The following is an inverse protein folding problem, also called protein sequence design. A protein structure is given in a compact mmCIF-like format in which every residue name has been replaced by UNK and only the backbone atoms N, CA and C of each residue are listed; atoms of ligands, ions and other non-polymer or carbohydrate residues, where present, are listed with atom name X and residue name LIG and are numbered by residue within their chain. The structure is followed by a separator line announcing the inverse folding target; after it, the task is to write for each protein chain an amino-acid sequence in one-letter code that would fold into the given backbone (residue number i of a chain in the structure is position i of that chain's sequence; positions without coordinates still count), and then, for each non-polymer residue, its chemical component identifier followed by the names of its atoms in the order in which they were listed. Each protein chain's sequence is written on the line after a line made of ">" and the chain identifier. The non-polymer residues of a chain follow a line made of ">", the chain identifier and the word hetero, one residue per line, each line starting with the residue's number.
data_IF_015415761739
#
_entry.id   IF_015415761739
#
_cell.length_a   1.000
_cell.length_b   1.000
_cell.length_c   1.000
_cell.angle_alpha   90.00
_cell.angle_beta   90.00
_cell.angle_gamma   90.00
#
_symmetry.space_group_name_H-M   'P 1'
#
loop_
_entity.id
_entity.type
_entity.pdbx_description
1 polymer ?
#
# COMPACT_ATOMS: atom_id res chain seq x y z
N UNK A 1 7.44 76.16 1.22
CA UNK A 1 6.59 74.63 1.75
C UNK A 1 7.17 73.71 0.93
N UNK A 2 7.32 72.77 0.91
CA UNK A 2 7.47 71.24 0.68
C UNK A 2 6.29 70.46 1.61
N UNK A 3 5.40 69.60 0.85
CA UNK A 3 5.17 68.97 1.48
C UNK A 3 5.32 67.58 1.40
N UNK A 4 5.40 67.02 2.91
CA UNK A 4 5.83 65.84 3.23
C UNK A 4 4.93 65.10 3.26
N UNK A 5 5.41 64.12 2.28
CA UNK A 5 4.40 62.62 2.02
C UNK A 5 5.10 61.23 3.06
N UNK A 6 4.09 61.12 3.29
CA UNK A 6 4.23 59.89 4.63
C UNK A 6 4.22 58.66 3.83
N UNK A 7 4.80 57.82 3.89
CA UNK A 7 4.41 56.41 2.90
C UNK A 7 3.58 55.59 3.65
N UNK A 8 2.87 55.02 3.33
CA UNK A 8 1.57 54.54 4.22
C UNK A 8 2.36 52.73 4.09
N UNK A 9 2.76 52.20 5.02
CA UNK A 9 3.14 50.82 5.18
C UNK A 9 2.18 50.06 5.43
N UNK A 10 1.37 49.38 4.35
CA UNK A 10 0.21 48.49 4.54
C UNK A 10 1.11 46.66 4.95
N UNK A 11 0.69 46.43 6.54
CA UNK A 11 1.42 45.11 7.16
C UNK A 11 0.62 44.19 6.26
N UNK A 12 0.41 43.51 5.58
CA UNK A 12 -0.08 42.02 4.99
C UNK A 12 -0.15 41.30 5.98
N UNK A 13 -1.24 41.40 6.81
CA UNK A 13 -1.09 40.34 7.84
C UNK A 13 -1.50 38.55 6.83
N UNK A 14 -0.19 37.71 6.96
CA UNK A 14 -0.25 36.29 6.37
C UNK A 14 -1.16 35.38 7.59
N UNK A 15 -2.02 35.31 7.58
CA UNK A 15 -3.49 34.11 8.53
C UNK A 15 -2.61 32.63 8.27
N UNK A 16 -2.31 31.93 8.89
CA UNK A 16 -1.41 30.47 8.96
C UNK A 16 -2.36 29.94 8.32
N UNK A 17 -2.29 29.29 7.04
CA UNK A 17 -3.15 28.01 6.87
C UNK A 17 -3.34 26.61 7.44
N UNK A 18 -4.92 26.88 8.17
CA UNK A 18 -5.24 25.62 9.11
C UNK A 18 -4.80 24.10 8.13
N UNK A 19 -3.77 23.87 8.38
CA UNK A 19 -3.66 22.22 8.00
C UNK A 19 -4.58 21.43 8.47
N UNK A 20 -5.40 20.93 7.70
CA UNK A 20 -6.07 19.57 7.70
C UNK A 20 -5.76 18.88 8.59
N UNK A 21 -6.03 18.74 9.84
CA UNK A 21 -5.66 17.16 10.74
C UNK A 21 -5.69 15.77 10.02
N UNK A 22 -4.52 15.52 10.60
CA UNK A 22 -3.99 13.99 9.70
C UNK A 22 -5.57 12.96 10.06
N UNK A 23 -5.86 12.41 9.06
CA UNK A 23 -6.66 11.60 9.15
C UNK A 23 -6.75 10.18 10.46
N UNK A 24 -7.61 9.97 11.40
CA UNK A 24 -7.01 9.25 12.22
C UNK A 24 -6.87 7.79 11.69
N UNK A 25 -5.42 7.40 12.47
CA UNK A 25 -5.05 6.29 12.21
C UNK A 25 -5.59 5.04 13.33
N UNK A 26 -6.83 3.93 12.52
CA UNK A 26 -7.58 2.77 12.74
C UNK A 26 -6.34 1.80 13.14
N UNK A 27 -4.81 1.28 12.56
CA UNK A 27 -4.13 -0.06 12.86
C UNK A 27 -2.60 1.09 12.32
N UNK A 28 -1.55 0.90 12.79
CA UNK A 28 -0.38 0.71 12.61
C UNK A 28 0.57 -0.49 12.45
N UNK A 29 1.07 -0.55 11.21
CA UNK A 29 2.30 -2.00 11.77
C UNK A 29 3.45 -1.23 11.02
N UNK A 30 4.60 -1.04 11.98
CA UNK A 30 6.25 -0.96 11.09
C UNK A 30 7.03 -1.69 11.26
N UNK A 31 6.70 -2.95 11.66
CA UNK A 31 7.54 -4.31 11.15
C UNK A 31 8.69 -4.11 12.22
N UNK A 32 8.93 -3.34 13.06
CA UNK A 32 10.34 -3.14 13.78
C UNK A 32 10.92 -4.18 14.48
N UNK A 33 9.92 -4.99 15.37
CA UNK A 33 10.82 -5.77 15.78
C UNK A 33 10.12 -6.99 15.63
N UNK A 34 8.57 -6.99 15.93
CA UNK A 34 7.57 -8.33 15.55
C UNK A 34 6.41 -7.84 14.95
N UNK A 35 5.63 -8.83 14.02
CA UNK A 35 4.55 -8.23 13.86
C UNK A 35 3.30 -8.13 14.86
N UNK A 36 2.56 -7.37 14.36
CA UNK A 36 1.30 -6.91 15.35
C UNK A 36 0.35 -7.89 15.92
N UNK A 37 -0.71 -7.59 16.74
CA UNK A 37 -1.01 -8.88 17.27
C UNK A 37 -2.25 -9.60 16.17
N UNK A 38 -2.99 -8.48 15.39
CA UNK A 38 -3.90 -8.65 14.67
C UNK A 38 -3.53 -9.44 13.38
N UNK A 39 -2.36 -9.78 13.13
CA UNK A 39 -1.53 -10.58 11.73
C UNK A 39 -2.07 -12.38 12.31
N UNK A 40 -3.00 -12.64 10.82
CA UNK A 40 -2.36 -13.72 10.91
C UNK A 40 -2.15 -14.42 9.35
N UNK A 41 -1.25 -15.61 9.49
CA UNK A 41 -0.72 -16.30 7.83
C UNK A 41 -1.49 -17.06 7.20
N UNK A 42 -1.68 -16.95 6.13
CA UNK A 42 -2.45 -17.98 5.29
C UNK A 42 -1.28 -18.54 4.68
N UNK A 43 -1.12 -19.45 4.74
CA UNK A 43 0.02 -20.70 4.32
C UNK A 43 1.39 -20.63 4.68
N UNK A 44 1.02 -20.20 5.96
CA UNK A 44 3.03 -19.99 6.27
C UNK A 44 3.64 -20.71 5.78
N UNK A 45 5.06 -20.13 5.58
CA UNK A 45 6.30 -21.35 5.46
C UNK A 45 7.17 -20.05 6.62
N UNK A 46 7.47 -20.75 7.69
CA UNK A 46 8.11 -19.42 8.12
C UNK A 46 9.89 -19.36 8.10
N UNK A 47 10.01 -20.05 6.99
CA UNK A 47 11.59 -20.28 6.87
C UNK A 47 11.87 -19.06 5.31
N UNK A 48 10.36 -18.41 4.79
CA UNK A 48 10.25 -17.45 3.45
C UNK A 48 9.62 -16.43 4.12
N UNK A 49 10.27 -15.56 5.39
CA UNK A 49 9.66 -14.87 5.59
C UNK A 49 10.56 -13.82 6.75
N UNK A 50 10.85 -12.80 7.46
CA UNK A 50 11.79 -12.53 8.36
C UNK A 50 11.37 -11.07 8.50
N UNK A 51 11.47 -10.60 9.88
CA UNK A 51 11.75 -8.97 10.26
C UNK A 51 13.32 -8.71 10.11
N UNK A 52 13.64 -7.70 9.47
CA UNK A 52 14.89 -7.24 9.60
C UNK A 52 15.31 -6.02 8.93
N UNK A 53 16.22 -5.16 10.03
CA UNK A 53 15.88 -4.01 10.08
C UNK A 53 15.06 -3.08 9.78
N UNK A 54 13.99 -3.30 10.84
CA UNK A 54 12.58 -2.37 10.74
C UNK A 54 12.13 -2.47 9.78
N UNK A 55 11.76 -3.95 8.82
CA UNK A 55 10.44 -4.20 8.40
C UNK A 55 10.60 -5.74 7.67
N UNK A 56 9.14 -6.10 7.25
CA UNK A 56 9.22 -7.29 7.29
C UNK A 56 9.50 -7.37 5.98
N UNK A 57 10.13 -8.86 5.15
CA UNK A 57 10.52 -9.01 4.42
C UNK A 57 9.92 -10.77 3.69
N UNK A 58 9.48 -10.90 2.81
CA UNK A 58 8.75 -12.07 2.82
C UNK A 58 9.62 -12.39 1.61
N UNK A 59 10.08 -13.70 1.20
CA UNK A 59 10.40 -14.31 0.18
C UNK A 59 9.23 -14.74 -0.82
N UNK A 60 9.64 -14.33 -2.34
CA UNK A 60 8.22 -14.42 -3.59
C UNK A 60 8.54 -16.10 -3.80
N UNK A 61 7.72 -16.56 -3.35
CA UNK A 61 7.40 -18.04 -3.67
C UNK A 61 7.01 -18.31 -4.94
N UNK A 62 6.88 -19.53 -5.91
CA UNK A 62 5.94 -19.52 -7.11
C UNK A 62 4.49 -19.73 -6.79
N UNK A 63 3.71 -19.56 -7.31
CA UNK A 63 2.65 -19.37 -7.39
C UNK A 63 1.69 -18.73 -7.62
N UNK A 64 0.31 -18.68 -7.64
CA UNK A 64 -0.58 -17.75 -8.05
C UNK A 64 -1.12 -16.96 -6.50
N UNK A 65 -2.30 -16.24 -7.19
CA UNK A 65 -3.40 -15.26 -5.82
C UNK A 65 -3.60 -16.31 -5.02
N UNK A 66 -4.15 -17.24 -5.71
CA UNK A 66 -5.15 -18.81 -5.15
C UNK A 66 -4.44 -19.60 -3.85
N UNK A 67 -3.01 -19.90 -4.72
CA UNK A 67 -2.25 -20.66 -3.24
C UNK A 67 -1.07 -19.90 -3.17
N UNK A 68 -1.12 -18.61 -3.00
CA UNK A 68 0.16 -17.98 -2.54
C UNK A 68 0.31 -18.21 -0.65
N UNK A 69 1.92 -18.71 -0.77
CA UNK A 69 2.06 -18.70 0.61
C UNK A 69 2.61 -17.75 1.25
N UNK A 70 2.69 -17.33 2.36
CA UNK A 70 3.04 -16.44 3.24
C UNK A 70 2.14 -15.13 2.92
N UNK A 71 0.78 -14.86 2.57
CA UNK A 71 -0.10 -13.99 3.04
C UNK A 71 -0.42 -13.63 4.28
N UNK A 72 0.17 -12.01 4.52
CA UNK A 72 -0.01 -11.83 5.86
C UNK A 72 -1.27 -11.27 6.22
N UNK A 73 -2.54 -11.58 6.60
CA UNK A 73 -3.65 -10.93 6.31
C UNK A 73 -3.92 -10.55 8.03
N UNK A 74 -5.19 -9.74 7.99
CA UNK A 74 -5.86 -8.82 9.14
C UNK A 74 -7.39 -8.56 8.64
N UNK A 75 -8.23 -8.92 9.40
CA UNK A 75 -9.52 -8.34 8.87
C UNK A 75 -9.29 -6.66 8.50
N UNK A 76 -10.41 -6.63 7.35
CA UNK A 76 -10.63 -5.08 6.79
C UNK A 76 -11.64 -4.58 7.65
N UNK A 77 -11.01 -3.21 7.55
CA UNK A 77 -12.56 -2.11 8.23
C UNK A 77 -13.57 -1.90 8.01
N UNK A 78 -14.65 -2.07 8.66
CA UNK A 78 -15.84 -1.93 8.38
C UNK A 78 -16.40 -0.76 7.54
N UNK A 79 -15.94 -0.92 6.28
CA UNK A 79 -16.30 0.18 5.64
C UNK A 79 -17.75 0.78 5.16
N UNK A 80 -18.56 -0.27 5.56
CA UNK A 80 -19.84 -0.02 6.03
C UNK A 80 -20.52 1.32 7.12
N UNK A 81 -19.29 2.06 7.77
CA UNK A 81 -19.27 2.61 8.68
C UNK A 81 -18.38 4.24 8.50
N UNK A 82 -17.48 3.98 7.44
CA UNK A 82 -16.64 4.93 7.47
C UNK A 82 -15.61 4.35 5.72
N UNK A 83 -14.91 5.48 5.19
CA UNK A 83 -13.76 5.27 3.90
C UNK A 83 -12.17 5.11 4.67
N UNK A 84 -12.27 4.22 4.04
CA UNK A 84 -10.57 4.25 5.02
C UNK A 84 -9.53 3.62 3.63
N UNK A 85 -8.82 4.40 3.96
CA UNK A 85 -7.07 4.38 3.34
C UNK A 85 -6.25 3.13 3.70
N UNK A 86 -5.98 2.01 3.25
CA UNK A 86 -4.89 1.08 3.48
C UNK A 86 -3.71 1.23 2.57
N UNK A 87 -2.51 1.68 3.15
CA UNK A 87 -0.99 1.73 3.01
C UNK A 87 -0.50 0.95 3.34
N UNK A 88 0.96 1.00 2.75
CA UNK A 88 1.94 -0.04 2.95
C UNK A 88 3.02 0.28 1.61
N UNK A 89 4.68 0.35 2.41
CA UNK A 89 5.56 0.75 1.59
C UNK A 89 6.17 -0.75 0.70
N UNK A 90 6.52 -0.88 -0.32
CA UNK A 90 7.22 -2.19 -1.01
C UNK A 90 8.15 -1.75 -1.12
N UNK A 91 8.92 -2.55 -1.21
CA UNK A 91 10.92 -2.75 -2.23
C UNK A 91 11.05 -3.93 -2.28
N UNK A 92 11.31 -4.20 -3.97
CA UNK A 92 11.95 -5.38 -4.25
C UNK A 92 13.43 -5.06 -4.03
N UNK A 93 13.82 -5.97 -3.19
CA UNK A 93 15.32 -6.49 -2.70
C UNK A 93 16.33 -6.63 -4.06
N UNK A 94 16.09 -7.12 -4.87
CA UNK A 94 16.11 -7.61 -6.52
C UNK A 94 15.16 -7.04 -7.08
N UNK A 95 15.59 -7.00 -8.80
CA UNK A 95 14.27 -6.90 -9.77
C UNK A 95 13.86 -7.79 -10.00
N UNK A 96 12.24 -7.96 -9.79
CA UNK A 96 11.80 -8.77 -10.28
C UNK A 96 12.13 -9.42 -11.79
N UNK A 97 11.61 -11.05 -12.12
CA UNK A 97 12.46 -11.45 -13.22
C UNK A 97 11.53 -12.41 -13.93
N UNK A 98 10.77 -13.01 -13.07
CA UNK A 98 9.89 -14.13 -13.83
C UNK A 98 8.38 -13.00 -14.14
N UNK A 99 7.63 -13.94 -15.19
CA UNK A 99 6.67 -12.86 -15.76
C UNK A 99 5.62 -12.94 -14.59
N UNK A 100 4.87 -11.84 -14.46
CA UNK A 100 3.83 -11.73 -13.26
C UNK A 100 4.17 -11.72 -11.87
N UNK A 101 5.76 -11.61 -11.58
CA UNK A 101 6.25 -11.69 -10.22
C UNK A 101 5.85 -10.43 -9.33
N UNK A 102 4.80 -10.29 -8.46
CA UNK A 102 4.55 -9.15 -8.20
C UNK A 102 4.25 -8.70 -6.35
N UNK A 103 3.90 -8.45 -6.16
CA UNK A 103 3.96 -7.98 -4.72
C UNK A 103 3.37 -6.50 -4.21
N UNK A 104 2.13 -6.79 -3.09
CA UNK A 104 1.13 -5.62 -2.96
C UNK A 104 0.11 -5.50 -1.79
N UNK A 105 -0.97 -5.08 -1.75
CA UNK A 105 -2.31 -5.38 -0.84
C UNK A 105 -3.22 -6.50 -1.50
N UNK A 106 -3.90 -7.41 -1.01
CA UNK A 106 -4.64 -7.95 -1.73
C UNK A 106 -5.80 -7.71 -0.69
N UNK A 107 -7.28 -7.97 -1.15
CA UNK A 107 -7.95 -7.64 -0.46
C UNK A 107 -9.18 -9.67 -0.74
N UNK A 108 -9.58 -9.65 0.18
CA UNK A 108 -10.25 -11.23 0.38
C UNK A 108 -11.68 -11.12 0.75
N UNK A 109 -12.47 -12.24 0.25
CA UNK A 109 -13.80 -12.27 1.05
C UNK A 109 -14.34 -13.66 1.23
N UNK A 110 -14.63 -14.20 1.70
CA UNK A 110 -14.85 -15.60 2.30
C UNK A 110 -13.27 -16.50 2.22
N UNK A 111 -12.35 -15.69 2.23
CA UNK A 111 -11.05 -16.27 2.08
C UNK A 111 -10.59 -16.52 0.43
N UNK A 112 -10.95 -15.68 -0.12
CA UNK A 112 -10.84 -15.60 -1.95
C UNK A 112 -9.87 -14.57 -2.21
N UNK A 113 -9.15 -14.06 -2.55
CA UNK A 113 -8.65 -13.48 -3.13
C UNK A 113 -9.91 -12.51 -4.38
N UNK A 114 -10.45 -11.37 -4.26
CA UNK A 114 -11.12 -10.80 -5.35
C UNK A 114 -10.57 -9.25 -5.68
N UNK A 115 -9.80 -8.62 -5.29
CA UNK A 115 -9.01 -7.19 -5.57
C UNK A 115 -7.62 -7.21 -4.97
N UNK A 116 -6.85 -6.81 -5.98
CA UNK A 116 -5.72 -6.64 -6.18
C UNK A 116 -5.15 -5.03 -6.46
N UNK A 117 -4.17 -4.47 -5.67
CA UNK A 117 -3.45 -3.37 -5.44
C UNK A 117 -1.98 -4.04 -5.80
N UNK A 118 -1.20 -4.36 -6.79
CA UNK A 118 0.17 -4.59 -7.13
C UNK A 118 1.44 -4.05 -7.94
N UNK A 119 2.60 -4.27 -7.20
CA UNK A 119 3.37 -4.10 -8.52
C UNK A 119 3.63 -5.04 -8.98
N UNK A 120 3.77 -5.44 -10.38
CA UNK A 120 3.68 -6.58 -11.18
C UNK A 120 4.99 -6.53 -12.43
N UNK A 121 6.10 -7.53 -12.30
CA UNK A 121 6.38 -7.56 -13.48
C UNK A 121 6.06 -8.06 -14.55
N UNK A 122 5.39 -7.80 -15.92
CA UNK A 122 4.73 -7.76 -17.34
C UNK A 122 6.15 -7.55 -18.71
N UNK A 123 5.97 -8.82 -19.22
CA UNK A 123 6.85 -8.38 -20.45
C UNK A 123 8.27 -7.68 -20.19
N UNK A 124 9.41 -7.79 -19.15
CA UNK A 124 10.14 -7.21 -19.21
C UNK A 124 10.40 -5.93 -18.33
N UNK A 125 9.03 -5.59 -17.88
CA UNK A 125 8.62 -4.00 -17.65
C UNK A 125 7.57 -4.15 -16.28
N UNK A 126 7.95 -3.06 -15.02
CA UNK A 126 6.82 -3.26 -13.98
C UNK A 126 6.00 -2.03 -13.77
N UNK A 127 5.15 -2.45 -13.47
CA UNK A 127 3.90 -2.07 -13.69
C UNK A 127 2.72 -1.93 -12.45
N UNK A 128 2.39 -0.78 -11.75
CA UNK A 128 0.90 -1.14 -11.23
C UNK A 128 -0.18 -1.28 -11.50
N UNK A 129 -1.16 -2.56 -10.97
CA UNK A 129 -1.99 -3.32 -11.53
C UNK A 129 -2.92 -3.23 -10.06
N UNK A 130 -4.09 -2.91 -10.63
CA UNK A 130 -5.04 -3.04 -12.54
C UNK A 130 -4.63 -1.33 -12.46
N UNK A 131 -5.14 -1.22 -13.87
CA UNK A 131 -4.24 -0.33 -14.88
C UNK A 131 -3.47 -0.16 -15.89
N UNK A 132 -2.53 -1.29 -15.15
CA UNK A 132 -1.05 -1.50 -16.37
C UNK A 132 0.17 -0.11 -16.13
N UNK A 133 -0.48 1.05 -15.08
CA UNK A 133 0.54 2.33 -14.94
C UNK A 133 2.20 1.57 -15.32
N UNK A 134 3.04 2.07 -15.99
CA UNK A 134 4.23 2.12 -15.93
C UNK A 134 4.48 2.29 -13.97
N UNK A 135 5.46 1.57 -13.71
CA UNK A 135 6.11 1.92 -12.28
C UNK A 135 7.84 1.21 -12.21
N UNK A 136 8.75 1.59 -12.94
CA UNK A 136 10.17 1.51 -12.92
C UNK A 136 10.63 1.35 -11.67
N UNK A 137 10.25 1.86 -10.33
CA UNK A 137 10.69 2.01 -9.77
C UNK A 137 10.81 1.11 -8.70
N UNK A 138 11.82 0.39 -7.87
CA UNK A 138 12.54 -0.14 -6.99
C UNK A 138 11.39 -0.06 -6.10
N UNK A 139 10.69 0.84 -5.68
CA UNK A 139 10.04 1.30 -4.33
C UNK A 139 8.65 1.75 -4.16
N UNK A 140 7.83 1.55 -3.97
CA UNK A 140 6.63 2.21 -4.32
C UNK A 140 5.81 2.40 -2.66
N UNK A 141 5.25 3.58 -2.69
CA UNK A 141 4.07 2.95 -1.76
C UNK A 141 2.43 2.92 -2.04
N UNK A 142 1.90 2.24 -1.78
CA UNK A 142 0.66 1.50 -2.68
C UNK A 142 -0.53 2.55 -1.06
N UNK A 143 -1.44 2.78 -2.02
CA UNK A 143 -3.02 3.59 -0.92
C UNK A 143 -3.90 2.84 -2.08
N UNK A 144 -4.91 1.86 -1.15
CA UNK A 144 -6.15 1.48 -1.46
C UNK A 144 -7.18 1.91 -0.63
N UNK A 145 -8.03 3.18 -1.40
CA UNK A 145 -8.44 3.72 -0.94
C UNK A 145 -9.99 2.82 -0.84
N UNK A 146 -11.00 1.95 0.56
CA UNK A 146 -12.05 1.79 -0.10
C UNK A 146 -13.52 2.65 0.55
N UNK A 147 -14.70 2.18 0.20
CA UNK A 147 -15.63 2.89 0.19
C UNK A 147 -16.93 1.76 0.77
N UNK A 148 -17.89 2.04 1.25
CA UNK A 148 -19.17 0.90 1.80
C UNK A 148 -19.12 -0.38 0.26
N UNK A 149 -18.69 -0.13 -1.16
CA UNK A 149 -19.01 -0.20 -2.56
C UNK A 149 -17.87 0.15 -3.61
N UNK A 150 -17.29 0.69 -3.10
CA UNK A 150 -15.76 1.03 -4.49
C UNK A 150 -14.61 1.27 -3.65
N UNK A 151 -13.71 1.38 -4.69
CA UNK A 151 -12.49 1.46 -4.39
C UNK A 151 -11.63 2.20 -5.49
N UNK A 152 -10.51 3.47 -4.97
CA UNK A 152 -9.47 3.68 -5.58
C UNK A 152 -8.33 3.51 -5.35
N UNK A 153 -7.49 2.83 -6.20
CA UNK A 153 -6.39 2.61 -6.34
C UNK A 153 -5.12 3.46 -6.84
N UNK A 154 -4.13 3.98 -5.37
CA UNK A 154 -3.39 4.81 -6.08
C UNK A 154 -1.90 3.93 -5.38
N UNK A 155 -0.69 5.02 -6.06
CA UNK A 155 0.58 4.76 -5.54
C UNK A 155 1.45 5.79 -5.44
N UNK A 156 2.68 5.77 -5.33
CA UNK A 156 3.78 6.76 -5.21
C UNK A 156 4.46 6.44 -5.26
N UNK A 157 5.39 6.66 -6.17
CA UNK A 157 7.03 6.66 -6.88
C UNK A 157 8.10 6.67 -5.98
N UNK A 158 8.91 5.78 -5.66
CA UNK A 158 10.11 5.99 -4.57
C UNK A 158 9.35 6.13 -3.05
N UNK A 159 8.02 6.29 -3.06
CA UNK A 159 7.65 6.85 -1.72
C UNK A 159 7.48 7.93 -1.52
N UNK A 160 7.96 8.93 -2.70
CA UNK A 160 7.76 10.49 -2.74
C UNK A 160 7.09 10.98 -3.44
N UNK A 161 6.44 11.95 -3.19
CA UNK A 161 6.02 13.12 -4.21
C UNK A 161 4.06 12.76 -4.07
N UNK A 162 3.57 13.12 -4.94
CA UNK A 162 1.75 13.13 -4.51
C UNK A 162 1.86 11.73 -5.22
N UNK A 163 0.88 11.14 -4.77
CA UNK A 163 -0.31 9.89 -5.18
C UNK A 163 -0.92 9.74 -6.48
N UNK A 164 -0.71 8.88 -7.14
CA UNK A 164 -1.06 8.61 -9.01
C UNK A 164 -2.27 7.51 -8.38
N UNK A 165 -3.19 8.06 -9.11
CA UNK A 165 -4.37 7.07 -9.54
C UNK A 165 -4.11 6.11 -10.32
N UNK A 166 -4.03 4.76 -10.16
CA UNK A 166 -3.77 4.06 -10.94
C UNK A 166 -5.02 3.21 -11.78
N UNK A 167 -6.41 2.98 -10.92
CA UNK A 167 -7.83 2.72 -10.94
C UNK A 167 -8.53 2.95 -9.94
N UNK A 168 -9.91 3.03 -10.21
CA UNK A 168 -10.90 3.05 -9.11
C UNK A 168 -12.12 2.20 -9.84
N UNK A 169 -13.21 1.84 -9.40
CA UNK A 169 -14.15 1.10 -9.54
C UNK A 169 -14.93 0.59 -8.28
N UNK A 170 -15.95 -0.61 -8.91
CA UNK A 170 -16.79 -1.30 -7.61
C UNK A 170 -16.01 -2.29 -7.05
N UNK A 171 -15.98 -2.20 -5.94
CA UNK A 171 -15.75 -3.47 -4.70
C UNK A 171 -16.86 -4.21 -3.84
N UNK A 172 -17.49 -4.36 -4.37
CA UNK A 172 -18.60 -5.05 -3.42
C UNK A 172 -18.87 -5.31 -2.68
N UNK A 173 -19.73 -5.26 -1.10
CA UNK A 173 -19.60 -5.66 -0.46
C UNK A 173 -19.53 -7.30 -0.03
N UNK A 174 -19.08 -8.04 1.06
CA UNK A 174 -18.73 -9.13 0.88
C UNK A 174 -18.50 -9.58 2.52
N UNK A 175 -18.68 -10.49 2.77
CA UNK A 175 -18.96 -11.81 4.12
C UNK A 175 -17.14 -12.03 4.27
N UNK A 176 -16.93 -11.90 5.23
CA UNK A 176 -15.74 -12.38 5.86
C UNK A 176 -14.26 -11.18 5.59
N UNK A 177 -14.35 -10.02 5.32
CA UNK A 177 -13.29 -9.26 4.46
C UNK A 177 -12.25 -9.05 4.97
N UNK A 178 -10.72 -9.46 4.08
CA UNK A 178 -9.88 -9.51 4.97
C UNK A 178 -9.17 -8.50 3.72
N UNK A 179 -7.69 -7.74 4.52
CA UNK A 179 -6.62 -7.45 3.35
C UNK A 179 -5.45 -8.31 3.51
N UNK A 180 -4.29 -8.37 3.18
CA UNK A 180 -3.53 -8.47 2.86
C UNK A 180 -2.34 -8.00 2.66
N UNK A 181 -1.04 -7.75 3.13
CA UNK A 181 0.40 -7.59 2.23
C UNK A 181 0.89 -9.19 1.78
N UNK A 182 1.19 -9.67 0.65
CA UNK A 182 1.65 -10.28 -0.25
C UNK A 182 2.61 -10.28 -1.29
N UNK A 183 3.33 -11.53 -1.45
CA UNK A 183 4.18 -11.31 -2.70
C UNK A 183 4.25 -12.58 -3.48
N UNK A 184 3.92 -13.03 -4.79
CA UNK A 184 3.81 -14.36 -5.16
C UNK A 184 4.24 -14.36 -6.42
N UNK A 185 4.71 -15.55 -7.19
CA UNK A 185 5.28 -15.79 -8.42
C UNK A 185 6.36 -15.49 -8.99
N UNK A 186 7.34 -15.86 -7.80
CA UNK A 186 8.99 -15.59 -8.00
C UNK A 186 9.57 -16.57 -8.98
N UNK A 187 10.40 -17.01 -9.44
CA UNK A 187 11.30 -17.53 -10.24
C UNK A 187 11.59 -18.94 -9.09
N UNK A 188 11.36 -19.97 -9.71
CA UNK A 188 11.60 -21.29 -9.09
C UNK A 188 13.56 -21.46 -8.91
N UNK A 189 13.65 -21.64 -7.50
CA UNK A 189 14.88 -21.88 -7.34
C UNK A 189 16.17 -20.82 -6.89
N UNK A 190 15.68 -19.58 -7.43
CA UNK A 190 16.37 -18.17 -6.63
C UNK A 190 15.66 -17.46 -5.88
N UNK A 191 16.00 -17.16 -4.65
CA UNK A 191 15.35 -16.21 -3.62
C UNK A 191 15.45 -14.61 -3.88
N UNK A 192 14.22 -14.33 -4.26
CA UNK A 192 13.86 -13.05 -4.48
C UNK A 192 12.96 -12.49 -3.01
N UNK A 193 13.06 -11.71 -2.45
CA UNK A 193 12.63 -10.57 -1.22
C UNK A 193 12.10 -9.33 -1.35
N UNK A 194 10.81 -9.26 -0.70
CA UNK A 194 10.03 -8.38 -0.88
C UNK A 194 9.97 -7.30 0.80
N UNK A 195 10.26 -6.70 0.22
CA UNK A 195 10.67 -5.77 2.22
C UNK A 195 8.65 -5.27 1.94
N UNK A 196 8.28 -4.79 3.03
CA UNK A 196 7.04 -4.22 3.33
C UNK A 196 7.45 -3.68 4.22
N UNK A 197 7.04 -2.01 4.26
CA UNK A 197 7.29 -1.59 5.37
C UNK A 197 6.03 -0.24 5.75
N UNK A 198 5.59 0.41 6.52
CA UNK A 198 4.77 1.48 7.54
C UNK A 198 3.17 0.84 6.99
N UNK A 199 3.16 -0.33 7.25
CA UNK A 199 1.74 -0.76 7.14
C UNK A 199 0.69 0.67 7.97
N UNK A 200 -0.10 1.07 7.38
CA UNK A 200 -1.59 1.49 7.91
C UNK A 200 -2.76 1.29 7.33
N UNK A 201 -4.07 1.84 8.25
CA UNK A 201 -5.48 1.61 8.25
C UNK A 201 -5.37 3.06 8.74
N UNK A 202 -6.05 4.15 7.50
CA UNK A 202 -6.72 5.09 8.12
C UNK A 202 -8.29 5.44 8.06
N UNK A 203 -8.99 6.03 8.86
CA UNK A 203 -10.14 6.56 8.44
C UNK A 203 -10.16 7.61 8.03
N UNK A 204 -10.92 8.13 6.50
CA UNK A 204 -10.64 9.31 5.02
C UNK A 204 -12.58 10.10 5.48
N UNK A 205 -12.68 10.86 5.18
CA UNK A 205 -13.60 11.42 5.11
C UNK A 205 -13.83 11.95 3.78
#
# INVERSE_FOLDING_TARGET
>A
MRPLVYPFFVLLAMAPALRAADPPVVFEDKFDKTLGSDWAWLRENPKAWRIREGGLEICVEPGLANNVKNALLRSAPDRSKASYAIEVTITFTAPPTNQYEQAGITWYQKGNPVFKLVHEHIDGKDYMIPGKLPAPEKTVRLRLMVTKDKYTAQFQPDAKGEFKTVASGNLAPGDEEQVSIQCYNGPAGVEHWVRFDDFRIREVK
#
